data_IF_493624790839
#
_entry.id   IF_493624790839
#
_cell.length_a   1.000
_cell.length_b   1.000
_cell.length_c   1.000
_cell.angle_alpha   90.00
_cell.angle_beta   90.00
_cell.angle_gamma   90.00
#
_symmetry.space_group_name_H-M   'P 1'
#
loop_
_entity.id
_entity.type
_entity.pdbx_description
1 polymer ?
#
# COMPACT_ATOMS: atom_id res chain seq x y z
N UNK A 1 -7.84 -54.37 19.37
CA UNK A 1 -6.37 -53.78 19.75
C UNK A 1 -7.38 -52.81 20.53
N UNK A 2 -7.46 -53.11 22.00
CA UNK A 2 -8.65 -52.16 22.71
C UNK A 2 -8.22 -50.20 22.80
N UNK A 3 -9.45 -49.36 22.89
CA UNK A 3 -9.51 -48.44 23.25
C UNK A 3 -8.70 -48.25 24.70
N UNK A 4 -7.85 -47.57 25.25
CA UNK A 4 -7.31 -47.26 26.26
C UNK A 4 -8.55 -45.58 26.34
N UNK A 5 -8.75 -45.45 27.67
CA UNK A 5 -9.67 -44.75 28.13
C UNK A 5 -9.27 -42.94 28.67
N UNK A 6 -10.49 -42.48 28.79
CA UNK A 6 -10.05 -41.14 29.17
C UNK A 6 -10.80 -39.97 28.41
N UNK A 7 -11.04 -40.19 27.00
CA UNK A 7 -11.94 -39.21 26.03
C UNK A 7 -13.19 -39.62 25.21
N UNK A 8 -14.12 -39.72 25.10
CA UNK A 8 -15.21 -40.15 24.08
C UNK A 8 -15.65 -39.02 23.33
N UNK A 9 -14.89 -39.38 22.21
CA UNK A 9 -15.30 -38.60 20.99
C UNK A 9 -16.80 -39.48 20.62
N UNK A 10 -17.99 -38.66 20.72
CA UNK A 10 -18.94 -38.31 19.55
C UNK A 10 -19.85 -37.45 19.17
N UNK A 11 -19.92 -37.17 17.80
CA UNK A 11 -20.81 -36.60 16.84
C UNK A 11 -22.21 -36.56 17.78
N UNK A 12 -22.62 -35.26 17.72
CA UNK A 12 -24.34 -34.51 18.47
C UNK A 12 -24.47 -33.81 17.49
N UNK A 13 -25.21 -34.19 16.75
CA UNK A 13 -26.75 -33.94 16.64
C UNK A 13 -27.50 -32.54 16.78
N UNK A 14 -27.64 -31.85 15.47
CA UNK A 14 -28.66 -31.02 15.17
C UNK A 14 -29.55 -30.84 16.23
N UNK A 15 -30.26 -30.06 16.78
CA UNK A 15 -31.41 -29.29 17.46
C UNK A 15 -31.27 -27.96 17.53
N UNK A 16 -31.69 -27.25 16.20
CA UNK A 16 -32.53 -26.14 16.63
C UNK A 16 -32.62 -25.34 15.09
N UNK A 17 -33.52 -26.04 14.26
CA UNK A 17 -33.81 -25.56 12.79
C UNK A 17 -35.26 -25.15 13.32
N UNK A 18 -36.09 -23.95 14.01
CA UNK A 18 -37.36 -23.73 13.66
C UNK A 18 -37.64 -22.48 14.07
N UNK A 19 -37.56 -21.99 13.15
CA UNK A 19 -38.22 -20.26 12.88
C UNK A 19 -37.31 -19.13 13.01
N UNK A 20 -37.47 -18.68 11.82
CA UNK A 20 -36.91 -17.02 11.61
C UNK A 20 -36.04 -17.61 10.44
N UNK A 21 -35.97 -16.95 9.22
CA UNK A 21 -34.84 -17.60 8.14
C UNK A 21 -33.58 -17.01 7.98
N UNK A 22 -32.80 -17.80 7.50
CA UNK A 22 -31.37 -17.14 6.91
C UNK A 22 -30.55 -17.02 8.24
N UNK A 23 -29.31 -17.78 8.27
CA UNK A 23 -28.14 -16.60 9.62
C UNK A 23 -27.32 -16.06 7.95
N UNK A 24 -27.61 -14.38 8.31
CA UNK A 24 -26.76 -13.76 7.65
C UNK A 24 -25.47 -14.03 7.37
N UNK A 25 -25.23 -14.21 6.40
CA UNK A 25 -23.61 -14.59 5.72
C UNK A 25 -22.78 -13.01 5.72
N UNK A 26 -21.95 -12.45 6.94
CA UNK A 26 -21.76 -11.41 7.40
C UNK A 26 -20.11 -12.23 7.18
N UNK A 27 -19.70 -12.91 6.00
CA UNK A 27 -18.51 -12.94 5.93
C UNK A 27 -18.08 -12.54 4.22
N UNK A 28 -18.59 -11.43 4.28
CA UNK A 28 -17.55 -10.40 3.31
C UNK A 28 -16.07 -10.20 3.77
N UNK A 29 -14.78 -11.56 3.54
CA UNK A 29 -13.28 -11.02 3.46
C UNK A 29 -13.28 -9.82 3.52
N UNK A 30 -12.86 -9.31 5.22
CA UNK A 30 -12.94 -7.29 4.89
C UNK A 30 -11.50 -7.30 3.91
N UNK A 31 -11.14 -6.65 2.84
CA UNK A 31 -10.29 -6.46 2.11
C UNK A 31 -9.88 -5.27 2.74
N UNK A 32 -8.25 -5.58 2.98
CA UNK A 32 -7.77 -4.95 3.57
C UNK A 32 -6.81 -3.85 2.78
N UNK A 33 -6.64 -2.73 3.14
CA UNK A 33 -5.60 -1.92 2.12
C UNK A 33 -4.74 -0.84 2.96
N UNK A 34 -3.71 -0.99 2.92
CA UNK A 34 -2.90 0.35 2.92
C UNK A 34 -2.61 1.37 2.67
N UNK A 35 -2.48 2.27 3.63
CA UNK A 35 -2.78 4.10 3.00
C UNK A 35 -2.04 4.43 3.55
N UNK A 36 -0.92 5.20 2.65
CA UNK A 36 0.33 5.95 2.59
C UNK A 36 -0.42 8.02 2.42
N UNK A 37 0.09 8.40 2.82
CA UNK A 37 -0.38 10.00 3.11
C UNK A 37 0.65 10.58 3.11
N UNK A 38 0.60 11.84 2.07
CA UNK A 38 1.47 13.12 2.14
C UNK A 38 0.94 13.74 2.25
N UNK A 39 1.62 15.10 2.23
CA UNK A 39 1.28 16.69 2.68
C UNK A 39 2.21 17.72 1.37
N UNK A 40 1.21 18.34 0.75
CA UNK A 40 2.14 19.88 0.09
C UNK A 40 1.39 20.91 1.20
N UNK A 41 2.26 21.92 1.29
CA UNK A 41 1.83 23.37 1.66
C UNK A 41 1.99 23.26 3.60
N UNK A 42 1.77 24.22 3.96
CA UNK A 42 1.71 24.90 5.23
C UNK A 42 0.53 25.34 5.85
N UNK A 43 -0.33 24.56 6.93
CA UNK A 43 -1.60 25.55 7.17
C UNK A 43 -1.25 26.82 8.30
N UNK A 44 -0.09 27.24 8.73
CA UNK A 44 0.60 28.20 9.38
C UNK A 44 0.95 29.37 8.35
N UNK A 45 1.31 28.92 6.99
CA UNK A 45 1.57 29.91 6.19
C UNK A 45 0.55 30.88 5.68
N UNK A 46 0.18 31.64 6.15
CA UNK A 46 -0.89 32.69 5.02
C UNK A 46 -0.78 33.01 3.80
N UNK A 47 0.42 32.61 3.09
CA UNK A 47 0.82 33.32 1.67
C UNK A 47 0.13 31.97 1.00
N UNK A 48 -0.08 30.92 1.37
CA UNK A 48 -0.11 29.61 1.21
C UNK A 48 -1.83 29.53 0.82
N UNK A 49 -2.11 29.38 -0.39
CA UNK A 49 -3.67 29.45 -0.79
C UNK A 49 -4.31 27.96 -0.70
N UNK A 50 -3.81 26.92 -0.77
CA UNK A 50 -4.15 25.31 -0.95
C UNK A 50 -3.06 24.66 -0.26
N UNK A 51 -3.89 24.00 0.96
CA UNK A 51 -3.50 22.76 1.59
C UNK A 51 -3.59 21.30 0.98
N UNK A 52 -2.87 20.51 0.01
CA UNK A 52 -2.74 19.69 -0.30
C UNK A 52 -2.86 18.25 0.50
N UNK A 53 -3.86 17.69 0.54
CA UNK A 53 -3.24 15.95 1.15
C UNK A 53 -3.74 14.95 0.26
N UNK A 54 -2.45 14.30 -0.37
CA UNK A 54 -2.92 12.86 -1.53
C UNK A 54 -2.19 11.94 -0.76
N UNK A 55 -2.20 11.10 -0.97
CA UNK A 55 -2.35 9.65 -0.79
C UNK A 55 -2.47 8.59 -1.80
N UNK A 56 -1.91 7.21 -1.24
CA UNK A 56 -1.73 6.11 -2.22
C UNK A 56 -2.76 4.95 -1.45
N UNK A 57 -3.80 4.52 -1.63
CA UNK A 57 -4.07 3.07 -1.31
C UNK A 57 -3.92 1.65 -2.16
N UNK A 58 -3.18 0.89 -1.33
CA UNK A 58 -2.66 -0.04 -1.71
C UNK A 58 -3.45 -1.58 -1.10
N UNK A 59 -4.22 -2.34 -2.10
CA UNK A 59 -4.73 -3.95 -1.68
C UNK A 59 -3.44 -4.72 -1.09
N UNK A 60 -3.90 -5.10 -0.14
CA UNK A 60 -3.32 -5.94 0.98
C UNK A 60 -2.40 -6.92 0.19
N UNK A 61 -2.66 -7.44 -0.90
CA UNK A 61 -2.35 -8.69 -1.50
C UNK A 61 -1.46 -8.40 -2.87
N UNK A 62 -1.87 -7.26 -3.25
CA UNK A 62 -0.37 -6.59 -4.31
C UNK A 62 0.98 -5.25 -3.49
N UNK A 63 1.07 -5.66 -2.43
CA UNK A 63 1.97 -4.53 -1.62
C UNK A 63 3.45 -5.33 -2.39
N UNK A 64 3.27 -6.70 -2.17
CA UNK A 64 4.81 -7.27 -2.17
C UNK A 64 5.34 -7.14 -3.78
N UNK A 65 4.20 -6.93 -5.16
CA UNK A 65 4.75 -6.65 -6.18
C UNK A 65 4.69 -5.37 -6.63
N UNK A 66 4.15 -4.31 -6.14
CA UNK A 66 4.56 -2.71 -6.11
C UNK A 66 6.33 -2.90 -5.25
N UNK A 67 6.10 -3.38 -4.47
CA UNK A 67 7.49 -3.20 -3.54
C UNK A 67 8.59 -3.84 -4.32
N UNK A 68 8.67 -4.68 -5.16
CA UNK A 68 9.36 -5.61 -6.06
C UNK A 68 10.00 -4.23 -7.54
N UNK A 69 8.21 -4.13 -8.22
CA UNK A 69 8.52 -3.09 -9.09
C UNK A 69 9.26 -1.41 -8.82
N UNK A 70 9.25 -1.19 -7.37
CA UNK A 70 9.83 0.21 -6.90
C UNK A 70 11.53 -0.55 -6.86
N UNK A 71 11.96 -1.44 -5.89
CA UNK A 71 13.33 -1.72 -5.71
C UNK A 71 13.49 -1.72 -6.66
N UNK A 72 13.34 -2.87 -8.08
CA UNK A 72 13.83 -2.51 -9.57
C UNK A 72 14.33 -1.48 -9.83
N UNK A 73 13.41 -0.20 -9.67
CA UNK A 73 14.04 1.21 -10.01
C UNK A 73 15.20 1.88 -9.57
N UNK A 74 14.64 1.51 -7.92
CA UNK A 74 16.04 1.99 -6.62
C UNK A 74 17.57 1.01 -6.90
N UNK A 75 17.51 -0.26 -7.12
CA UNK A 75 18.83 -0.58 -7.86
C UNK A 75 19.65 -0.03 -8.72
N UNK A 76 19.12 1.08 -9.52
CA UNK A 76 19.76 1.76 -10.43
C UNK A 76 20.44 3.10 -9.65
N UNK A 77 19.96 3.36 -8.03
CA UNK A 77 20.95 4.15 -7.31
C UNK A 77 21.75 3.62 -6.26
N UNK A 78 21.10 2.83 -5.66
CA UNK A 78 21.93 1.46 -4.86
C UNK A 78 21.61 0.30 -5.20
N UNK A 79 22.67 -0.80 -5.81
CA UNK A 79 22.60 -1.89 -6.16
C UNK A 79 22.90 -3.04 -5.02
N UNK A 80 23.69 -2.36 -3.60
CA UNK A 80 23.92 -2.75 -2.61
C UNK A 80 22.86 -2.94 -1.53
N UNK A 81 21.93 -2.04 -1.49
CA UNK A 81 21.44 -1.82 -0.21
C UNK A 81 19.71 -0.75 -0.97
N UNK A 82 18.82 -1.56 -1.98
CA UNK A 82 18.37 -0.76 -3.08
C UNK A 82 17.11 -0.56 -2.02
N UNK A 83 16.68 -1.31 -0.73
CA UNK A 83 15.24 -1.06 -0.16
C UNK A 83 15.28 0.41 1.00
N UNK A 84 16.80 0.54 1.27
CA UNK A 84 17.40 1.38 1.94
C UNK A 84 17.25 3.20 1.30
N UNK A 85 17.07 3.18 -0.08
CA UNK A 85 16.42 4.56 -0.70
C UNK A 85 14.74 4.96 -1.12
N UNK A 86 14.68 5.31 -0.40
CA UNK A 86 13.88 6.35 -0.36
C UNK A 86 13.24 7.39 -1.91
N UNK A 87 12.17 6.84 -2.81
CA UNK A 87 12.46 7.40 -4.00
C UNK A 87 10.52 8.66 -3.73
N UNK A 88 11.28 9.77 -2.83
CA UNK A 88 11.17 10.85 -2.93
C UNK A 88 10.67 11.93 -4.10
N UNK A 89 9.85 12.20 -4.89
CA UNK A 89 9.59 12.76 -5.61
C UNK A 89 10.66 14.37 -5.76
N UNK A 90 10.01 14.94 -4.33
CA UNK A 90 10.31 16.69 -3.58
C UNK A 90 12.35 16.74 -3.23
N UNK A 91 12.92 15.91 -2.75
CA UNK A 91 14.54 15.53 -2.74
C UNK A 91 14.68 14.89 -4.44
N UNK A 92 14.23 14.46 -4.70
CA UNK A 92 14.46 13.45 -6.15
C UNK A 92 15.37 14.40 -6.82
N UNK A 93 14.29 15.60 -7.22
CA UNK A 93 13.54 16.79 -8.17
C UNK A 93 14.49 17.95 -7.67
N UNK A 94 14.54 18.37 -6.68
CA UNK A 94 15.62 19.10 -5.94
C UNK A 94 17.32 19.37 -5.64
N UNK A 95 17.18 17.79 -5.73
CA UNK A 95 18.85 17.10 -5.22
C UNK A 95 18.98 16.93 -4.24
N UNK A 96 18.13 17.09 -3.21
CA UNK A 96 18.57 16.81 -1.48
C UNK A 96 18.51 15.89 -1.28
N UNK A 97 19.17 15.31 -0.06
CA UNK A 97 19.29 14.02 0.56
C UNK A 97 20.16 12.93 -0.41
N UNK A 98 21.22 13.47 -1.21
CA UNK A 98 22.02 13.05 -1.57
C UNK A 98 21.88 12.87 -3.20
N UNK A 99 20.30 13.07 -3.13
CA UNK A 99 19.92 12.64 -4.87
C UNK A 99 20.85 13.97 -5.86
N UNK A 100 21.74 14.81 -5.40
CA UNK A 100 22.66 15.23 -6.28
C UNK A 100 23.88 14.62 -6.76
N UNK A 101 23.95 13.43 -6.40
CA UNK A 101 25.00 12.65 -6.47
C UNK A 101 24.60 12.39 -8.32
N UNK A 102 23.68 12.16 -8.64
CA UNK A 102 22.83 11.61 -9.67
C UNK A 102 22.48 12.22 -10.85
N UNK A 103 23.00 12.04 -11.95
CA UNK A 103 22.49 13.20 -12.67
C UNK A 103 20.76 13.69 -12.88
N UNK A 104 20.07 14.60 -13.44
CA UNK A 104 18.61 15.35 -13.52
C UNK A 104 18.03 14.20 -14.08
N UNK A 105 18.69 14.06 -15.30
CA UNK A 105 17.49 13.00 -16.12
C UNK A 105 17.81 11.71 -15.49
N UNK A 106 18.24 11.02 -14.71
CA UNK A 106 17.86 9.83 -14.55
C UNK A 106 17.03 9.66 -13.08
N UNK A 107 16.75 10.84 -12.30
CA UNK A 107 16.24 11.20 -11.65
C UNK A 107 14.74 11.53 -12.02
N UNK A 108 14.50 11.88 -13.24
CA UNK A 108 13.24 12.43 -13.52
C UNK A 108 12.79 11.02 -14.02
N UNK A 109 13.95 10.26 -14.97
CA UNK A 109 13.31 9.06 -15.42
C UNK A 109 12.33 8.27 -14.41
N UNK A 110 13.45 8.41 -13.26
CA UNK A 110 12.69 7.19 -11.77
C UNK A 110 11.92 7.83 -11.25
N UNK A 111 11.43 9.30 -11.80
CA UNK A 111 9.97 9.45 -10.85
C UNK A 111 8.94 9.27 -11.58
N UNK A 112 9.42 9.29 -12.96
CA UNK A 112 8.33 8.52 -13.92
C UNK A 112 7.78 6.85 -13.91
N UNK A 113 9.25 6.65 -13.73
CA UNK A 113 9.30 4.78 -13.76
C UNK A 113 8.29 4.34 -12.74
N UNK A 114 8.66 5.00 -11.12
CA UNK A 114 8.10 4.76 -10.23
C UNK A 114 6.53 4.86 -10.04
N UNK A 115 6.10 5.98 -10.45
CA UNK A 115 4.53 6.62 -11.44
C UNK A 115 4.20 5.53 -11.83
N UNK A 116 4.87 4.67 -13.13
CA UNK A 116 4.54 4.37 -14.48
C UNK A 116 3.94 2.87 -13.89
N UNK A 117 5.31 2.20 -13.29
CA UNK A 117 5.23 0.85 -12.49
C UNK A 117 5.07 0.19 -11.56
N UNK A 118 4.87 1.96 -10.28
CA UNK A 118 4.15 1.33 -8.96
C UNK A 118 2.93 1.83 -8.88
N UNK A 119 1.93 2.54 -9.89
CA UNK A 119 0.83 2.96 -9.69
C UNK A 119 0.25 2.67 -11.11
N UNK A 120 0.68 3.07 -12.07
CA UNK A 120 -0.92 3.15 -13.26
C UNK A 120 -0.92 1.54 -13.75
N UNK A 121 0.57 0.84 -13.83
CA UNK A 121 0.71 -0.93 -13.96
C UNK A 121 -0.25 -1.37 -12.78
N UNK A 122 -0.57 -1.43 -11.76
CA UNK A 122 -1.70 -1.74 -10.64
C UNK A 122 -2.76 -1.26 -10.47
N UNK A 123 -2.89 0.10 -10.75
CA UNK A 123 -4.64 0.59 -11.39
C UNK A 123 -5.26 -0.15 -12.35
N UNK A 124 -6.63 -0.31 -11.55
CA UNK A 124 -7.39 -0.03 -10.78
C UNK A 124 -7.38 -0.95 -9.38
N UNK A 125 -6.85 -2.18 -9.82
CA UNK A 125 -7.58 -3.28 -8.81
C UNK A 125 -6.20 -3.33 -7.84
N UNK A 126 -4.66 -2.95 -7.73
CA UNK A 126 -3.81 -2.79 -6.48
C UNK A 126 -3.51 -1.91 -5.85
N UNK A 127 -3.96 -0.69 -7.16
CA UNK A 127 -3.49 0.38 -6.36
C UNK A 127 -4.26 1.96 -6.77
N UNK A 128 -4.92 2.62 -5.66
CA UNK A 128 -5.58 3.96 -6.18
C UNK A 128 -5.01 4.93 -5.74
N UNK A 129 -4.91 6.31 -6.62
CA UNK A 129 -4.56 7.38 -6.05
C UNK A 129 -6.07 8.21 -5.13
N UNK A 130 -5.48 9.08 -4.07
CA UNK A 130 -6.27 10.07 -3.59
C UNK A 130 -5.82 11.36 -3.24
N UNK A 131 -6.67 11.90 -2.96
CA UNK A 131 -6.55 13.38 -2.94
C UNK A 131 -7.52 14.40 -2.42
N UNK A 132 -6.65 15.48 -1.42
CA UNK A 132 -8.02 16.31 -0.87
C UNK A 132 -7.19 17.44 -1.14
N UNK A 133 -7.54 19.12 -1.34
CA UNK A 133 -7.30 19.99 -1.72
C UNK A 133 -8.53 21.13 -0.32
N UNK A 134 -7.67 21.45 0.61
CA UNK A 134 -8.01 22.48 1.75
C UNK A 134 -7.81 24.16 1.25
N UNK A 135 -8.18 24.72 1.25
CA UNK A 135 -8.60 26.02 1.62
C UNK A 135 -8.99 27.03 2.62
#
# INVERSE_FOLDING_TARGET
>A
MRCFEGFPCPAYLNYAQAAFGQPFALMGESSLHLFYVDESGSVADPSQKYFVLAGVAIFERKTHWVEQDLNAIATKFNAVTPHNIELHGSPMRSGRDGWKAHPLADRLAAIKDALQHGVANHHPKGVRLFGAVVN
#
